data_IF_414598189340
#
_entry.id   IF_414598189340
#
_cell.length_a   1.000
_cell.length_b   1.000
_cell.length_c   1.000
_cell.angle_alpha   90.00
_cell.angle_beta   90.00
_cell.angle_gamma   90.00
#
_symmetry.space_group_name_H-M   'P 1'
#
loop_
_entity.id
_entity.type
_entity.pdbx_description
1 polymer ?
#
# COMPACT_ATOMS: atom_id res chain seq x y z
N UNK A 1 -31.10 -2.37 -20.97
CA UNK A 1 -30.61 -3.58 -21.00
C UNK A 1 -29.71 -2.93 -19.49
N UNK A 2 -29.79 -3.15 -18.30
CA UNK A 2 -28.71 -2.76 -17.64
C UNK A 2 -27.41 -3.31 -17.87
N UNK A 3 -26.61 -2.85 -17.69
CA UNK A 3 -24.93 -2.94 -17.99
C UNK A 3 -24.50 -2.68 -16.36
N UNK A 4 -24.69 -3.50 -15.56
CA UNK A 4 -24.57 -3.74 -14.20
C UNK A 4 -22.97 -3.68 -14.72
N UNK A 5 -22.12 -2.75 -14.81
CA UNK A 5 -20.65 -2.87 -13.99
C UNK A 5 -20.30 -3.61 -13.30
N UNK A 6 -20.03 -4.54 -13.52
CA UNK A 6 -19.14 -5.39 -12.19
C UNK A 6 -18.64 -4.96 -10.73
N UNK A 7 -18.80 -4.42 -9.74
CA UNK A 7 -18.17 -3.59 -8.89
C UNK A 7 -16.76 -4.34 -8.48
N UNK A 8 -15.76 -2.90 -8.52
CA UNK A 8 -14.63 -3.38 -7.91
C UNK A 8 -14.26 -4.01 -7.29
N UNK A 9 -13.93 -5.74 -6.50
CA UNK A 9 -13.80 -6.25 -5.47
C UNK A 9 -12.05 -5.51 -4.52
N UNK A 10 -12.42 -5.51 -4.13
CA UNK A 10 -10.71 -4.99 -3.09
C UNK A 10 -10.55 -5.20 -1.66
N UNK A 11 -9.80 -5.90 -1.39
CA UNK A 11 -8.82 -6.21 0.22
C UNK A 11 -7.78 -4.98 0.24
N UNK A 12 -8.80 -4.40 1.01
CA UNK A 12 -7.35 -2.97 1.54
C UNK A 12 -6.99 -3.41 2.97
N UNK A 13 -5.56 -3.73 2.78
CA UNK A 13 -5.17 -4.22 4.05
C UNK A 13 -3.96 -2.60 4.91
N UNK A 14 -3.81 -2.73 6.21
CA UNK A 14 -3.00 -2.08 6.64
C UNK A 14 -3.66 -0.74 6.97
N UNK A 15 -3.14 0.31 7.06
CA UNK A 15 -3.42 1.60 7.51
C UNK A 15 -3.98 1.83 8.91
N UNK A 16 -3.52 0.96 9.87
CA UNK A 16 -3.99 1.28 11.25
C UNK A 16 -2.99 1.15 12.08
N UNK A 17 -2.99 2.14 13.35
CA UNK A 17 -1.75 2.05 14.50
C UNK A 17 -2.71 2.51 16.18
N UNK A 18 -1.62 2.00 16.98
CA UNK A 18 -2.11 2.12 18.15
C UNK A 18 -1.05 3.10 18.60
N UNK A 19 -1.48 4.57 19.12
CA UNK A 19 -0.19 4.53 19.85
C UNK A 19 -0.33 5.02 21.12
N UNK A 20 0.83 4.60 22.01
CA UNK A 20 1.44 4.68 23.27
C UNK A 20 2.25 5.78 23.80
N UNK A 21 1.91 7.00 24.01
CA UNK A 21 2.25 8.31 24.73
C UNK A 21 2.61 8.05 25.91
N UNK A 22 4.08 8.37 26.48
CA UNK A 22 4.02 8.84 27.70
C UNK A 22 4.50 10.11 28.40
N UNK A 23 4.00 10.65 28.68
CA UNK A 23 3.96 12.07 29.23
C UNK A 23 4.96 12.66 30.55
N UNK A 24 5.96 12.91 30.02
CA UNK A 24 6.73 12.98 31.62
C UNK A 24 6.99 14.61 31.97
N UNK A 25 6.84 14.88 33.14
CA UNK A 25 5.80 16.46 33.25
C UNK A 25 7.17 16.13 34.72
N UNK A 26 8.36 16.88 34.79
CA UNK A 26 9.44 16.60 35.70
C UNK A 26 9.44 15.76 36.66
N UNK A 27 8.83 15.38 38.04
CA UNK A 27 8.71 14.10 38.79
C UNK A 27 8.37 13.34 38.28
N UNK A 28 6.91 13.70 37.47
CA UNK A 28 5.55 12.73 37.32
C UNK A 28 5.50 12.20 35.66
N UNK A 29 5.03 11.27 35.85
CA UNK A 29 4.52 10.53 34.21
C UNK A 29 3.38 10.19 33.78
N UNK A 30 2.13 10.01 33.45
CA UNK A 30 1.64 9.69 33.13
C UNK A 30 0.72 9.04 31.58
N UNK A 31 0.33 8.45 31.23
CA UNK A 31 0.10 7.79 30.04
C UNK A 31 -1.27 8.19 29.31
N UNK A 32 -1.15 7.98 27.73
CA UNK A 32 -1.96 8.23 26.83
C UNK A 32 -2.03 7.17 25.74
N UNK A 33 -3.43 6.44 25.18
CA UNK A 33 -3.27 5.42 24.76
C UNK A 33 -4.55 6.13 23.19
N UNK A 34 -3.72 5.86 21.99
CA UNK A 34 -5.07 6.19 20.74
C UNK A 34 -4.71 5.57 19.45
N UNK A 35 -6.19 4.33 19.24
CA UNK A 35 -6.06 4.06 17.96
C UNK A 35 -6.55 4.94 17.17
N UNK A 36 -5.47 4.54 15.82
CA UNK A 36 -6.43 5.84 14.72
C UNK A 36 -5.68 4.97 13.12
N UNK A 37 -6.47 4.90 12.60
CA UNK A 37 -7.31 4.29 10.86
C UNK A 37 -6.54 5.19 9.75
N UNK A 38 -5.87 5.41 8.94
CA UNK A 38 -5.16 6.74 8.07
C UNK A 38 -5.71 6.75 6.99
N UNK A 39 -5.97 5.38 6.70
CA UNK A 39 -7.14 5.50 5.12
C UNK A 39 -8.76 5.99 4.89
N UNK A 40 -8.99 6.24 6.53
CA UNK A 40 -10.52 6.78 6.13
C UNK A 40 -10.93 7.41 4.87
N UNK A 41 -10.00 8.74 4.40
CA UNK A 41 -10.49 9.34 3.45
C UNK A 41 -10.16 8.71 2.22
N UNK A 42 -9.36 7.82 1.98
CA UNK A 42 -9.17 6.95 0.51
C UNK A 42 -10.25 6.16 0.50
N UNK A 43 -10.96 4.98 1.50
CA UNK A 43 -11.41 4.19 1.95
C UNK A 43 -12.77 4.41 1.54
N UNK A 44 -13.37 6.08 1.89
CA UNK A 44 -14.43 6.81 1.68
C UNK A 44 -14.60 7.24 0.24
N UNK A 45 -13.56 7.34 -0.66
CA UNK A 45 -13.21 7.94 -1.81
C UNK A 45 -13.70 6.42 -2.57
N UNK A 46 -13.11 5.90 -2.31
CA UNK A 46 -13.41 4.48 -3.37
C UNK A 46 -15.17 3.86 -2.91
N UNK A 47 -15.42 3.93 -1.88
CA UNK A 47 -16.91 3.26 -1.43
C UNK A 47 -17.67 4.23 -2.08
N UNK A 48 -18.04 5.44 -2.81
CA UNK A 48 -18.21 6.24 -3.35
C UNK A 48 -18.34 6.68 -4.95
N UNK A 49 -17.24 6.04 -5.13
CA UNK A 49 -16.88 5.37 -6.59
C UNK A 49 -17.45 3.74 -6.42
N UNK A 50 -18.08 3.43 -5.85
CA UNK A 50 -18.63 2.22 -6.06
C UNK A 50 -17.60 0.59 -6.10
N UNK A 51 -16.13 1.05 -5.82
CA UNK A 51 -15.70 0.50 -5.04
C UNK A 51 -16.12 -0.89 -3.98
N UNK A 52 -16.25 -1.72 -4.35
CA UNK A 52 -16.72 -2.90 -2.99
C UNK A 52 -15.60 -3.31 -2.20
N UNK A 53 -14.94 -2.35 -1.35
CA UNK A 53 -14.10 -2.08 -0.23
C UNK A 53 -14.03 -3.38 0.84
N UNK A 54 -13.62 -4.34 0.84
CA UNK A 54 -13.45 -5.23 2.55
C UNK A 54 -12.07 -4.45 3.45
N UNK A 55 -12.46 -3.70 4.32
CA UNK A 55 -10.87 -3.06 5.18
C UNK A 55 -10.54 -4.52 6.25
N UNK A 56 -9.15 -4.52 6.06
CA UNK A 56 -8.50 -5.04 7.07
C UNK A 56 -7.58 -5.14 7.63
N UNK A 57 -7.54 -4.19 9.03
CA UNK A 57 -6.62 -3.51 9.95
C UNK A 57 -5.87 -4.24 10.30
N UNK A 58 -4.43 -4.02 10.33
CA UNK A 58 -3.66 -4.70 10.83
C UNK A 58 -3.18 -5.54 11.84
N UNK A 59 -4.43 -5.42 13.10
CA UNK A 59 -4.63 -6.81 14.19
C UNK A 59 -5.45 -7.80 13.95
N UNK A 60 -6.23 -7.39 12.55
CA UNK A 60 -7.03 -8.28 12.05
C UNK A 60 -6.25 -9.65 11.08
N UNK A 61 -5.17 -8.60 10.42
CA UNK A 61 -4.11 -10.02 9.76
C UNK A 61 -3.60 -10.59 10.81
N UNK A 62 -3.06 -10.15 12.39
CA UNK A 62 -2.86 -10.85 13.19
C UNK A 62 -3.61 -12.45 13.74
N UNK A 63 -5.05 -11.75 13.62
CA UNK A 63 -5.66 -12.78 14.11
C UNK A 63 -6.50 -14.17 12.86
N UNK A 64 -6.70 -13.52 11.80
CA UNK A 64 -7.62 -13.83 11.11
C UNK A 64 -7.62 -13.42 9.43
N UNK A 65 -6.25 -13.75 9.06
CA UNK A 65 -5.59 -13.61 7.97
C UNK A 65 -6.39 -15.09 7.19
N UNK A 66 -6.83 -14.48 6.12
CA UNK A 66 -6.99 -15.99 5.35
C UNK A 66 -5.50 -16.98 5.27
N UNK A 67 -6.41 -18.39 5.29
CA UNK A 67 -5.78 -19.29 5.66
C UNK A 67 -5.66 -20.29 4.07
N UNK A 68 -6.19 -19.92 2.93
CA UNK A 68 -6.28 -20.55 1.33
C UNK A 68 -6.57 -18.88 0.48
N UNK A 69 -5.75 -19.69 -0.37
CA UNK A 69 -6.03 -18.66 -1.73
C UNK A 69 -7.18 -17.98 -1.79
N UNK A 70 -7.67 -19.59 -2.25
CA UNK A 70 -9.36 -19.19 -2.55
C UNK A 70 -10.13 -18.53 -1.93
N UNK A 71 -10.11 -18.01 -0.66
CA UNK A 71 -10.53 -16.80 -0.13
C UNK A 71 -9.85 -15.68 -0.29
N UNK A 72 -8.54 -15.58 -1.19
CA UNK A 72 -8.34 -14.12 -1.91
C UNK A 72 -8.78 -14.09 -3.23
N UNK A 73 -8.90 -15.25 -3.98
CA UNK A 73 -9.53 -15.21 -5.27
C UNK A 73 -10.78 -14.50 -5.70
N UNK A 74 -11.48 -14.29 -4.55
CA UNK A 74 -13.11 -13.26 -4.51
C UNK A 74 -12.80 -11.99 -4.45
N UNK A 75 -11.66 -11.72 -4.65
CA UNK A 75 -10.92 -10.26 -4.80
C UNK A 75 -10.50 -9.80 -5.96
N UNK A 76 -10.72 -8.68 -6.77
CA UNK A 76 -10.22 -8.14 -8.06
C UNK A 76 -8.52 -7.67 -7.50
N UNK A 77 -8.67 -6.85 -6.53
CA UNK A 77 -7.45 -6.41 -6.31
C UNK A 77 -6.63 -6.52 -4.70
N UNK A 78 -5.93 -6.63 -4.04
CA UNK A 78 -5.61 -6.48 -2.88
C UNK A 78 -4.49 -5.60 -2.80
N UNK A 79 -4.53 -4.57 -1.46
CA UNK A 79 -3.88 -3.25 -1.46
C UNK A 79 -3.39 -3.36 -0.07
N UNK A 80 -1.90 -3.51 -0.15
CA UNK A 80 -1.39 -2.88 1.28
C UNK A 80 -0.58 -1.64 1.71
N UNK A 81 -1.19 -1.37 2.73
CA UNK A 81 -0.85 0.23 3.27
C UNK A 81 -0.49 0.16 4.58
N UNK A 82 0.77 0.45 4.94
CA UNK A 82 1.53 0.99 5.88
C UNK A 82 1.20 -0.42 7.03
N UNK A 83 2.08 -1.38 6.63
CA UNK A 83 1.92 -2.52 6.99
C UNK A 83 3.03 -3.69 7.09
N UNK A 84 3.99 -3.53 7.92
CA UNK A 84 5.22 -4.17 7.29
C UNK A 84 4.96 -5.81 7.95
N UNK A 85 5.88 -6.39 6.83
CA UNK A 85 5.99 -8.08 6.61
C UNK A 85 6.14 -8.95 7.82
N UNK A 86 6.68 -8.45 9.34
CA UNK A 86 6.37 -9.14 10.23
C UNK A 86 4.87 -9.15 10.29
N UNK A 87 3.82 -8.39 10.52
CA UNK A 87 2.54 -8.67 10.87
C UNK A 87 1.63 -9.88 10.49
N UNK A 88 2.38 -10.23 8.87
CA UNK A 88 1.76 -11.19 7.98
C UNK A 88 2.88 -12.42 8.98
N UNK A 89 3.88 -12.17 8.40
CA UNK A 89 4.41 -13.64 8.78
C UNK A 89 4.52 -14.19 10.31
N UNK A 90 4.42 -12.94 11.36
CA UNK A 90 4.24 -13.97 12.96
C UNK A 90 2.88 -13.42 13.49
N UNK A 91 1.86 -13.87 12.75
CA UNK A 91 0.55 -13.92 13.66
C UNK A 91 0.47 -14.41 14.40
N UNK A 92 -0.11 -14.17 15.72
CA UNK A 92 -0.69 -14.57 16.85
C UNK A 92 -0.52 -16.36 16.90
N UNK A 93 -1.29 -16.93 16.17
CA UNK A 93 -0.78 -18.22 16.48
C UNK A 93 0.53 -18.83 16.03
N UNK A 94 1.55 -18.44 15.42
CA UNK A 94 2.62 -18.82 14.85
C UNK A 94 3.62 -18.12 15.94
N UNK A 95 3.60 -16.34 16.64
CA UNK A 95 4.86 -16.48 17.46
C UNK A 95 4.21 -16.42 19.08
N UNK A 96 3.16 -16.36 19.18
CA UNK A 96 2.45 -16.59 20.84
C UNK A 96 2.44 -18.53 21.25
N UNK A 97 1.59 -19.03 20.39
CA UNK A 97 0.83 -20.08 20.27
C UNK A 97 1.49 -21.77 19.67
N UNK A 98 2.28 -21.03 19.10
CA UNK A 98 3.75 -22.23 18.59
C UNK A 98 2.93 -22.87 17.06
N UNK A 99 2.22 -23.10 16.71
CA UNK A 99 1.12 -23.14 15.43
C UNK A 99 1.79 -23.00 14.56
N UNK A 100 2.16 -24.13 13.40
CA UNK A 100 2.15 -24.01 12.35
C UNK A 100 1.04 -23.76 11.39
N UNK A 101 1.40 -22.97 10.40
CA UNK A 101 0.40 -21.80 9.36
C UNK A 101 0.94 -21.75 8.23
N UNK A 102 0.07 -21.53 7.27
CA UNK A 102 0.42 -21.25 5.79
C UNK A 102 0.78 -19.74 5.93
N UNK A 103 1.94 -19.98 4.82
CA UNK A 103 2.91 -18.43 5.10
C UNK A 103 1.95 -17.17 3.97
N UNK A 104 1.51 -16.65 4.69
CA UNK A 104 0.16 -15.39 4.73
C UNK A 104 1.20 -14.34 2.87
N UNK A 105 2.40 -14.44 2.77
CA UNK A 105 2.85 -13.77 1.54
C UNK A 105 3.12 -15.03 0.71
N UNK A 106 3.27 -16.01 0.97
CA UNK A 106 3.26 -17.08 0.08
C UNK A 106 1.80 -17.21 -0.81
N UNK A 107 0.82 -16.66 0.07
CA UNK A 107 -0.85 -17.00 -0.69
C UNK A 107 -0.68 -15.18 -0.98
N UNK A 108 -0.42 -14.38 -0.75
CA UNK A 108 -0.36 -13.32 -2.01
C UNK A 108 0.24 -13.55 -3.05
N UNK A 109 1.39 -14.06 -3.00
CA UNK A 109 2.21 -14.59 -4.21
C UNK A 109 1.69 -15.59 -5.03
N UNK A 110 0.86 -16.35 -4.61
CA UNK A 110 0.47 -17.44 -5.23
C UNK A 110 -1.26 -17.13 -5.76
N UNK A 111 -1.66 -15.93 -5.16
CA UNK A 111 -3.18 -15.27 -5.65
C UNK A 111 -2.82 -14.01 -6.51
N UNK A 112 -1.74 -13.29 -6.75
CA UNK A 112 -1.12 -12.42 -7.81
C UNK A 112 -0.30 -13.65 -8.98
N UNK A 113 0.06 -14.75 -8.81
CA UNK A 113 0.30 -15.44 -9.83
C UNK A 113 -0.50 -16.63 -10.64
N UNK A 114 -2.01 -16.31 -9.83
CA UNK A 114 -3.04 -16.87 -10.05
C UNK A 114 -3.71 -15.49 -11.14
N UNK A 115 -3.75 -14.44 -10.98
CA UNK A 115 -4.27 -13.28 -11.76
C UNK A 115 -4.92 -12.32 -10.96
N UNK A 116 -4.70 -12.25 -9.69
CA UNK A 116 -4.49 -11.26 -9.19
C UNK A 116 -4.33 -9.83 -8.77
N UNK A 117 -4.58 -8.88 -8.83
CA UNK A 117 -3.96 -7.06 -9.02
C UNK A 117 -3.62 -7.18 -7.26
N UNK A 118 -2.74 -6.36 -7.03
CA UNK A 118 -1.37 -6.08 -6.14
C UNK A 118 -0.90 -4.87 -6.25
N UNK A 119 -1.67 -3.77 -5.09
CA UNK A 119 -1.14 -2.78 -4.82
C UNK A 119 -0.57 -2.38 -3.77
N UNK A 120 0.96 -2.04 -3.46
CA UNK A 120 1.41 -1.76 -2.66
C UNK A 120 1.91 -0.07 -2.54
N UNK A 121 0.99 0.19 -1.24
CA UNK A 121 1.10 1.92 -1.02
C UNK A 121 2.52 1.78 -0.39
N UNK A 122 3.44 3.26 -0.26
CA UNK A 122 4.20 3.69 0.69
C UNK A 122 4.08 4.13 1.79
N UNK A 123 4.88 4.65 2.25
CA UNK A 123 4.52 4.61 4.07
C UNK A 123 5.92 4.04 5.34
N UNK A 124 5.52 4.31 6.20
CA UNK A 124 6.88 4.36 7.60
C UNK A 124 7.22 2.58 7.36
N UNK A 125 6.05 1.79 7.25
CA UNK A 125 6.05 0.32 7.72
C UNK A 125 5.68 -0.69 5.72
N UNK A 126 6.16 -0.09 5.02
CA UNK A 126 5.87 -0.29 3.68
C UNK A 126 7.44 -0.44 2.91
N UNK A 127 7.49 -1.01 2.15
CA UNK A 127 8.51 -1.61 1.07
C UNK A 127 10.19 -1.93 2.16
N UNK A 128 11.25 -0.84 2.39
CA UNK A 128 11.79 -1.10 3.73
C UNK A 128 11.42 -0.33 4.95
N UNK A 129 11.07 0.69 4.64
CA UNK A 129 10.70 1.54 5.88
C UNK A 129 11.58 2.40 6.68
N UNK A 130 10.93 2.71 7.41
CA UNK A 130 11.76 3.21 8.62
C UNK A 130 12.25 2.29 9.42
N UNK A 131 13.58 2.44 9.83
CA UNK A 131 14.81 1.24 10.25
C UNK A 131 14.56 0.27 9.39
N UNK A 132 14.29 0.21 8.32
CA UNK A 132 14.61 -1.44 7.78
C UNK A 132 13.07 -1.82 8.26
N UNK A 133 12.00 -1.84 9.23
CA UNK A 133 11.14 -2.64 9.30
C UNK A 133 10.04 -3.08 8.85
N UNK A 134 9.74 -2.57 7.82
CA UNK A 134 8.81 -3.21 6.65
C UNK A 134 9.45 -4.53 6.02
N UNK A 135 10.69 -4.50 6.21
CA UNK A 135 11.77 -6.11 5.40
C UNK A 135 11.12 -6.18 4.45
N UNK A 136 10.18 -5.72 3.16
CA UNK A 136 9.60 -6.86 2.26
C UNK A 136 10.70 -7.47 1.31
N UNK A 137 12.04 -6.28 1.29
CA UNK A 137 13.13 -6.88 0.59
C UNK A 137 13.46 -8.32 0.93
N UNK A 138 13.53 -8.83 2.01
CA UNK A 138 14.08 -10.12 2.85
C UNK A 138 12.70 -10.90 2.93
N UNK A 139 11.61 -11.17 1.87
CA UNK A 139 10.61 -11.62 1.90
C UNK A 139 10.26 -12.15 0.30
N UNK A 140 9.23 -13.35 0.32
CA UNK A 140 8.95 -13.66 -1.26
C UNK A 140 8.13 -12.69 -1.95
N UNK A 141 7.80 -11.49 -1.27
CA UNK A 141 7.10 -10.36 -2.05
C UNK A 141 8.20 -9.64 -3.01
N UNK A 142 9.56 -9.46 -2.41
CA UNK A 142 10.42 -8.99 -2.81
C UNK A 142 10.45 -9.46 -4.22
N UNK A 143 10.55 -10.93 -5.32
CA UNK A 143 9.93 -11.29 -6.24
C UNK A 143 8.79 -10.75 -7.16
N UNK A 144 8.05 -10.43 -6.28
CA UNK A 144 6.52 -10.05 -7.19
C UNK A 144 6.54 -8.30 -7.47
N UNK A 145 7.14 -7.33 -6.33
CA UNK A 145 6.95 -6.22 -6.70
C UNK A 145 7.87 -5.72 -7.99
N UNK A 146 7.66 -5.12 -8.73
CA UNK A 146 7.64 -4.36 -9.86
C UNK A 146 9.10 -3.13 -9.86
N UNK A 147 9.54 -3.53 -8.42
CA UNK A 147 10.75 -2.44 -7.86
C UNK A 147 11.70 -3.33 -7.02
N UNK A 148 12.82 -3.06 -6.77
CA UNK A 148 13.84 -3.51 -5.99
C UNK A 148 14.10 -2.49 -5.11
N UNK A 149 13.95 -3.06 -3.85
CA UNK A 149 14.15 -1.89 -2.40
C UNK A 149 15.69 -1.71 -1.69
N UNK A 150 16.39 -0.72 -1.44
CA UNK A 150 17.40 -0.74 -1.24
C UNK A 150 17.46 -2.06 0.58
N UNK A 151 18.58 -2.09 0.94
CA UNK A 151 19.02 -2.57 2.11
C UNK A 151 18.96 -2.35 3.21
N UNK A 152 18.48 -0.93 3.32
CA UNK A 152 18.31 -0.10 4.89
C UNK A 152 16.97 0.58 4.88
N UNK A 153 17.03 1.40 5.73
CA UNK A 153 16.02 2.62 5.60
C UNK A 153 15.70 3.13 4.26
N UNK A 154 14.43 3.15 3.52
CA UNK A 154 14.42 3.74 2.26
C UNK A 154 13.66 5.51 1.81
N UNK A 155 13.06 5.92 3.61
CA UNK A 155 12.46 6.95 3.49
C UNK A 155 13.87 7.97 3.12
N UNK A 156 12.32 9.01 1.93
CA UNK A 156 13.08 10.16 1.80
C UNK A 156 12.34 11.14 2.04
N UNK A 157 12.78 11.82 3.50
CA UNK A 157 11.78 12.82 4.10
C UNK A 157 12.10 14.52 2.78
N UNK A 158 11.06 14.84 2.49
CA UNK A 158 11.22 16.03 1.95
C UNK A 158 10.43 17.17 2.72
N UNK A 159 10.64 17.64 3.83
CA UNK A 159 9.89 18.74 4.54
C UNK A 159 9.60 20.12 3.21
N UNK A 160 10.73 20.24 2.65
CA UNK A 160 10.23 21.67 1.55
C UNK A 160 9.50 21.60 0.74
N UNK A 161 8.56 19.79 0.57
CA UNK A 161 7.53 19.22 -0.36
C UNK A 161 8.37 18.80 -1.78
N UNK A 162 8.03 18.12 -2.49
CA UNK A 162 8.11 17.49 -3.93
C UNK A 162 6.93 17.29 -4.47
N UNK A 163 7.24 17.67 -6.12
CA UNK A 163 5.84 17.03 -6.48
C UNK A 163 5.99 16.11 -7.64
N UNK A 164 5.36 15.22 -8.03
CA UNK A 164 5.28 14.40 -9.07
C UNK A 164 5.79 14.68 -10.51
N UNK A 165 5.86 13.84 -11.53
CA UNK A 165 6.34 14.38 -12.53
C UNK A 165 5.95 13.25 -13.69
N UNK A 166 4.96 13.61 -14.31
CA UNK A 166 4.50 12.38 -15.27
C UNK A 166 5.85 12.31 -16.01
N UNK A 167 6.08 10.40 -16.32
CA UNK A 167 6.83 9.94 -17.41
C UNK A 167 6.28 9.25 -18.07
N UNK A 168 4.94 9.17 -18.25
CA UNK A 168 4.12 8.72 -19.32
C UNK A 168 2.44 9.18 -19.09
N UNK A 169 2.31 10.54 -19.52
CA UNK A 169 1.25 11.66 -19.59
C UNK A 169 0.20 11.11 -20.21
N UNK A 170 0.22 9.88 -21.04
CA UNK A 170 -1.05 9.29 -21.71
C UNK A 170 -1.06 8.03 -21.45
N UNK A 171 -0.90 7.69 -20.34
CA UNK A 171 -0.98 6.43 -19.64
C UNK A 171 -2.72 6.41 -19.05
N UNK A 172 -2.84 5.42 -19.46
CA UNK A 172 -4.67 5.99 -19.00
C UNK A 172 -5.09 5.96 -17.50
N UNK A 173 -3.63 5.61 -16.63
CA UNK A 173 -3.63 5.58 -15.39
C UNK A 173 -4.14 7.45 -14.91
N UNK A 174 -3.30 7.99 -15.67
CA UNK A 174 -2.76 9.88 -15.27
C UNK A 174 -3.64 10.46 -16.50
N UNK A 175 -3.67 9.87 -17.34
CA UNK A 175 -3.87 11.21 -18.60
C UNK A 175 -4.98 11.72 -18.27
N UNK A 176 -4.99 13.34 -18.18
CA UNK A 176 -5.84 14.14 -18.50
C UNK A 176 -5.19 14.89 -16.78
N UNK A 177 -4.45 14.39 -16.08
CA UNK A 177 -3.93 14.32 -14.54
C UNK A 177 -3.14 15.83 -14.87
N UNK A 178 -3.92 17.00 -13.90
CA UNK A 178 -3.00 17.96 -14.12
C UNK A 178 -2.39 18.84 -12.82
N UNK A 179 -1.64 20.16 -12.52
CA UNK A 179 -1.29 20.74 -11.01
C UNK A 179 -0.76 19.50 -10.08
N UNK A 180 0.16 18.28 -10.07
CA UNK A 180 0.40 17.20 -9.45
C UNK A 180 0.74 18.22 -7.79
N UNK A 181 0.37 17.91 -6.62
CA UNK A 181 0.53 17.94 -5.87
C UNK A 181 2.15 18.10 -4.68
N UNK A 182 2.64 18.39 -3.73
CA UNK A 182 3.29 18.22 -3.23
C UNK A 182 3.19 17.31 -2.27
N UNK A 183 3.87 16.18 -2.15
CA UNK A 183 4.11 15.41 -0.98
C UNK A 183 5.63 15.62 -0.30
N UNK A 184 5.94 15.00 1.12
CA UNK A 184 6.24 15.66 1.83
C UNK A 184 7.49 13.90 2.20
N UNK A 185 7.19 13.04 1.50
CA UNK A 185 8.70 11.98 1.58
C UNK A 185 7.90 11.00 0.42
N UNK A 186 8.38 9.88 0.51
CA UNK A 186 8.33 8.37 -0.40
C UNK A 186 9.26 7.77 -0.17
N UNK A 187 9.22 6.30 -0.60
CA UNK A 187 10.27 5.24 -0.04
C UNK A 187 10.72 5.34 -1.47
N UNK A 188 12.25 5.14 -1.37
CA UNK A 188 13.10 5.24 -2.31
C UNK A 188 13.38 3.49 -2.91
N UNK A 189 13.25 3.50 -4.09
CA UNK A 189 13.09 2.27 -4.47
C UNK A 189 13.80 1.91 -6.11
N UNK A 190 14.43 0.71 -6.95
CA UNK A 190 14.96 1.19 -8.38
C UNK A 190 13.55 0.60 -9.24
N UNK A 191 13.59 0.69 -10.24
CA UNK A 191 12.06 0.01 -10.77
C UNK A 191 12.95 -0.96 -11.38
N UNK A 192 12.22 -2.06 -11.45
CA UNK A 192 13.09 -3.34 -12.60
C UNK A 192 13.05 -3.28 -13.92
N UNK A 193 14.12 -3.67 -14.63
CA UNK A 193 14.30 -3.82 -15.93
C UNK A 193 12.79 -3.64 -16.76
N UNK A 194 12.03 -4.66 -16.67
CA UNK A 194 10.91 -4.64 -17.46
C UNK A 194 9.11 -4.00 -16.86
N UNK A 195 9.39 -3.00 -15.92
CA UNK A 195 8.40 -2.48 -15.28
C UNK A 195 8.08 -0.96 -15.72
N UNK A 196 7.20 -0.76 -15.68
CA UNK A 196 6.73 0.61 -16.33
C UNK A 196 6.83 1.78 -15.08
N UNK A 197 7.40 2.58 -15.78
CA UNK A 197 7.40 3.97 -14.70
C UNK A 197 6.61 5.16 -14.93
N UNK A 198 5.33 4.91 -14.85
CA UNK A 198 4.02 6.17 -15.46
C UNK A 198 4.56 7.71 -14.04
N UNK A 199 4.86 7.29 -12.85
CA UNK A 199 5.26 8.55 -12.21
C UNK A 199 6.30 8.65 -11.51
N UNK A 200 7.19 9.94 -11.85
CA UNK A 200 8.57 9.78 -10.82
C UNK A 200 8.13 11.18 -9.57
N UNK A 201 9.07 11.14 -9.08
CA UNK A 201 9.35 12.46 -8.06
C UNK A 201 10.32 12.45 -7.51
N UNK A 202 11.20 13.57 -7.47
CA UNK A 202 12.86 13.63 -6.94
C UNK A 202 13.90 13.10 -7.99
N UNK A 203 13.44 12.68 -9.35
CA UNK A 203 14.12 11.70 -10.17
C UNK A 203 14.01 9.86 -9.84
N UNK A 204 13.28 10.08 -9.08
CA UNK A 204 12.94 8.17 -8.49
C UNK A 204 11.44 8.01 -9.10
N UNK A 205 11.46 6.51 -9.00
CA UNK A 205 9.94 6.23 -9.43
C UNK A 205 8.95 6.40 -8.42
N UNK A 206 7.64 6.84 -8.42
CA UNK A 206 6.63 6.73 -7.84
C UNK A 206 5.50 6.29 -8.11
N UNK A 207 5.01 6.10 -9.16
CA UNK A 207 3.95 4.94 -9.51
C UNK A 207 4.52 4.25 -10.54
N UNK A 208 4.75 2.95 -10.42
CA UNK A 208 4.96 1.63 -11.38
C UNK A 208 4.21 0.50 -11.36
N UNK A 209 4.01 0.51 -12.72
CA UNK A 209 3.39 -0.61 -12.69
C UNK A 209 4.36 -1.96 -13.42
N UNK A 210 3.63 -3.13 -13.33
CA UNK A 210 4.66 -4.66 -13.41
C UNK A 210 3.52 -6.01 -13.63
N UNK A 211 4.29 -6.47 -14.41
CA UNK A 211 3.22 -8.08 -14.08
C UNK A 211 3.67 -8.87 -13.25
N UNK A 212 3.90 -10.04 -12.69
CA UNK A 212 4.21 -11.67 -12.02
C UNK A 212 3.03 -12.48 -12.45
N UNK A 213 3.92 -13.14 -13.23
CA UNK A 213 3.26 -14.14 -13.89
C UNK A 213 1.68 -13.69 -14.41
N UNK A 214 0.82 -14.17 -13.94
CA UNK A 214 -1.20 -13.66 -14.76
C UNK A 214 -1.12 -12.35 -13.73
N UNK A 215 -0.33 -11.92 -12.71
CA UNK A 215 -0.75 -10.88 -12.34
C UNK A 215 -0.18 -9.89 -12.62
N UNK A 216 -1.22 -8.11 -12.29
CA UNK A 216 -0.75 -7.71 -12.38
C UNK A 216 -0.40 -6.38 -11.03
N UNK A 217 0.64 -5.49 -11.11
CA UNK A 217 1.00 -5.02 -9.77
C UNK A 217 1.31 -3.59 -10.02
N UNK A 218 1.08 -2.90 -8.87
CA UNK A 218 1.42 -1.32 -9.10
C UNK A 218 1.99 -1.33 -7.73
N UNK A 219 3.11 -0.76 -7.31
CA UNK A 219 3.60 0.26 -6.15
C UNK A 219 3.32 2.08 -6.54
N UNK A 220 2.94 2.51 -5.64
CA UNK A 220 2.74 4.34 -5.10
C UNK A 220 3.54 4.20 -4.28
N UNK A 221 4.87 4.81 -4.53
CA UNK A 221 6.03 4.81 -3.46
C UNK A 221 5.53 6.13 -2.14
N UNK A 222 5.09 6.69 -2.52
CA UNK A 222 4.19 7.27 -0.91
C UNK A 222 3.20 7.37 -0.44
N UNK A 223 2.68 7.99 0.34
CA UNK A 223 1.57 7.61 1.06
C UNK A 223 0.13 8.14 0.99
N UNK A 224 -0.51 7.36 1.08
CA UNK A 224 -2.25 7.78 0.75
C UNK A 224 -2.75 8.45 1.76
N UNK A 225 -2.18 8.86 2.72
CA UNK A 225 -2.70 9.15 4.13
C UNK A 225 -1.50 10.36 4.26
N UNK A 226 -1.70 11.17 5.63
CA UNK A 226 -0.88 12.18 6.45
C UNK A 226 0.29 11.14 6.75
N UNK A 227 1.82 11.53 7.23
CA UNK A 227 1.96 12.85 7.12
C UNK A 227 2.77 13.23 5.55
N UNK A 228 3.19 12.21 4.90
CA UNK A 228 3.82 12.40 3.32
C UNK A 228 2.81 13.04 2.45
N UNK A 229 1.47 11.79 2.45
CA UNK A 229 0.28 12.59 1.89
C UNK A 229 -0.38 14.04 2.13
N UNK A 230 0.31 14.79 1.87
CA UNK A 230 -0.70 16.18 2.07
C UNK A 230 -1.56 16.56 2.19
N UNK A 231 -2.33 17.43 3.19
CA UNK A 231 -3.70 18.39 2.61
C UNK A 231 -4.34 18.31 1.46
N UNK A 232 -3.25 18.90 0.35
CA UNK A 232 -3.30 19.18 -0.75
C UNK A 232 -3.59 18.16 -1.68
N UNK A 233 -2.71 17.24 -1.60
CA UNK A 233 -2.74 15.90 -2.49
C UNK A 233 -3.92 15.33 -2.05
N UNK A 234 -4.77 14.66 -0.76
CA UNK A 234 -6.23 14.62 -0.35
C UNK A 234 -7.15 15.21 -1.02
N UNK A 235 -7.14 16.82 -0.65
CA UNK A 235 -8.27 17.46 -1.64
C UNK A 235 -7.73 17.70 -3.23
N UNK A 236 -6.82 16.73 -3.72
CA UNK A 236 -6.80 16.84 -5.28
C UNK A 236 -7.63 16.83 -6.38
N UNK A 237 -7.96 17.38 -7.36
CA UNK A 237 -9.24 17.07 -7.73
C UNK A 237 -9.21 15.78 -8.57
N UNK A 238 -8.00 15.04 -8.53
CA UNK A 238 -8.22 13.75 -9.20
C UNK A 238 -7.31 12.69 -8.04
N UNK A 239 -7.41 12.99 -6.72
CA UNK A 239 -7.06 11.63 -5.66
C UNK A 239 -7.51 10.70 -6.09
N UNK A 240 -8.91 10.86 -6.15
CA UNK A 240 -10.05 9.59 -6.04
C UNK A 240 -9.59 9.00 -7.39
N UNK A 241 -9.58 9.82 -8.65
CA UNK A 241 -9.46 9.22 -9.75
C UNK A 241 -8.27 8.25 -9.69
N UNK A 242 -7.17 9.06 -9.17
CA UNK A 242 -5.90 8.16 -9.20
C UNK A 242 -5.89 6.50 -8.53
N UNK A 243 -6.47 6.85 -7.36
CA UNK A 243 -6.62 5.05 -7.00
C UNK A 243 -7.71 4.44 -7.59
N UNK A 244 -8.81 5.00 -8.15
CA UNK A 244 -9.80 3.57 -8.60
C UNK A 244 -8.98 3.78 -10.09
N UNK A 245 -8.33 4.09 -10.99
CA UNK A 245 -8.00 3.97 -12.24
C UNK A 245 -6.33 3.02 -11.88
N UNK A 246 -5.74 2.88 -10.66
CA UNK A 246 -4.58 2.25 -10.70
C UNK A 246 -5.35 0.95 -10.17
N UNK A 247 -6.66 0.71 -9.01
CA UNK A 247 -7.12 -0.14 -8.69
C UNK A 247 -7.69 -1.38 -10.09
N UNK A 248 -8.47 -0.32 -10.83
CA UNK A 248 -9.32 -0.74 -12.30
C UNK A 248 -7.82 -1.44 -13.16
N UNK A 249 -7.01 -0.62 -13.02
CA UNK A 249 -5.80 -1.13 -14.00
C UNK A 249 -5.51 -2.40 -13.81
N UNK A 250 -5.03 -2.36 -12.19
CA UNK A 250 -4.42 -4.01 -11.87
C UNK A 250 -5.40 -4.55 -11.37
N UNK A 251 -6.63 -4.86 -11.44
CA UNK A 251 -7.76 -5.56 -11.49
C UNK A 251 -7.36 -6.56 -12.57
N UNK A 252 -8.16 -8.23 -11.98
CA UNK A 252 -8.08 -9.27 -12.78
C UNK A 252 -9.14 -9.30 -13.58
#
# INVERSE_FOLDING_TARGET
MNNTKKSLKVLFIGESWHIHMIHSKGYDSFTSSKYEEGATWLLQCLKNSQVDVTYMPAHTVQIAFPEDVAQLEQYDAIVISDIGSNTFLLQNDTFYQLRIKPNALELIKEYVNNGGGLLMIGGYLSFMGIEAKANYKNTVLADVLPVTMLDGDDRVEKPEGVIAQPSQPEHPVIKGFSEYPFSLGYNRAIAKENAEVVLTINNAPLLVFGNYHNGKIACFMSDCSPHWGTQQFMSWPFYTALWVNILTHIAR
#
